data_IF_057851646608
#
_entry.id   IF_057851646608
#
_cell.length_a   1.000
_cell.length_b   1.000
_cell.length_c   1.000
_cell.angle_alpha   90.00
_cell.angle_beta   90.00
_cell.angle_gamma   90.00
#
_symmetry.space_group_name_H-M   'P 1'
#
loop_
_entity.id
_entity.type
_entity.pdbx_description
1 polymer ?
#
# COMPACT_ATOMS: atom_id res chain seq x y z
N UNK A 1 -19.31 5.74 -11.73
CA UNK A 1 -18.15 5.14 -11.73
C UNK A 1 -17.03 6.32 -12.36
N UNK A 2 -16.00 6.47 -11.34
CA UNK A 2 -14.94 7.13 -11.52
C UNK A 2 -14.20 6.30 -12.14
N UNK A 3 -13.70 7.21 -13.41
CA UNK A 3 -12.76 6.85 -14.78
C UNK A 3 -11.60 7.60 -14.40
N UNK A 4 -10.16 7.26 -13.98
CA UNK A 4 -8.78 7.69 -14.37
C UNK A 4 -8.12 7.40 -15.18
N UNK A 5 -7.24 8.34 -16.02
CA UNK A 5 -6.27 7.79 -16.90
C UNK A 5 -5.10 7.73 -16.40
N UNK A 6 -4.13 7.25 -16.22
CA UNK A 6 -3.05 6.92 -15.84
C UNK A 6 -1.96 7.65 -16.52
N UNK A 7 -0.18 7.67 -15.55
CA UNK A 7 0.68 8.17 -16.32
C UNK A 7 1.58 6.97 -17.79
N UNK A 8 0.92 6.15 -17.64
CA UNK A 8 1.25 5.03 -18.04
C UNK A 8 0.44 4.86 -19.86
N UNK A 9 -0.17 5.85 -19.69
CA UNK A 9 -1.81 5.67 -20.95
C UNK A 9 -2.50 5.13 -20.58
N UNK A 10 -2.82 3.99 -19.60
CA UNK A 10 -3.83 3.12 -19.20
C UNK A 10 -5.23 3.86 -18.52
N UNK A 11 -6.56 3.38 -18.68
CA UNK A 11 -7.27 3.66 -18.04
C UNK A 11 -7.95 2.95 -16.93
N UNK A 12 -8.19 3.53 -15.58
CA UNK A 12 -8.28 2.79 -14.73
C UNK A 12 -10.09 3.20 -14.46
N UNK A 13 -10.99 2.52 -14.11
CA UNK A 13 -12.44 2.52 -13.63
C UNK A 13 -12.17 1.97 -12.48
N UNK A 14 -12.63 2.67 -11.61
CA UNK A 14 -12.88 2.42 -10.04
C UNK A 14 -14.40 1.48 -9.53
N UNK A 15 -14.35 0.83 -9.13
CA UNK A 15 -15.04 -0.60 -8.69
C UNK A 15 -15.63 -0.10 -7.12
N UNK A 16 -15.62 -1.13 -5.85
CA UNK A 16 -16.23 -0.58 -4.88
C UNK A 16 -15.14 -0.15 -3.86
N UNK A 17 -15.17 0.60 -3.04
CA UNK A 17 -14.41 1.45 -1.98
C UNK A 17 -14.15 0.05 -1.28
N UNK A 18 -13.26 -0.02 -0.60
CA UNK A 18 -12.45 -1.05 0.22
C UNK A 18 -12.10 -0.37 1.55
N UNK A 19 -11.47 0.87 1.66
CA UNK A 19 -11.44 1.61 2.85
C UNK A 19 -11.37 2.88 2.64
N UNK A 20 -11.06 4.05 3.75
CA UNK A 20 -10.98 5.38 4.21
C UNK A 20 -9.53 5.20 5.00
N UNK A 21 -8.61 6.25 4.76
CA UNK A 21 -7.72 6.71 5.71
C UNK A 21 -7.88 8.06 5.72
N UNK A 22 -6.64 8.45 6.64
CA UNK A 22 -6.41 10.05 6.87
C UNK A 22 -6.40 10.96 5.11
N UNK A 23 -5.79 10.49 4.67
CA UNK A 23 -5.24 10.81 3.47
C UNK A 23 -5.86 10.44 2.14
N UNK A 24 -6.57 9.33 2.21
CA UNK A 24 -7.38 8.78 0.72
C UNK A 24 -8.49 8.26 1.12
N UNK A 25 -8.67 7.80 0.04
CA UNK A 25 -9.60 6.10 -0.67
C UNK A 25 -9.30 5.28 -1.16
N UNK A 26 -9.49 3.85 -0.75
CA UNK A 26 -9.17 2.55 -1.42
C UNK A 26 -9.89 2.22 -2.26
N UNK A 27 -10.23 1.71 -3.79
CA UNK A 27 -11.26 0.74 -3.84
C UNK A 27 -10.27 0.32 -4.38
N UNK A 28 -11.49 -0.89 -5.47
CA UNK A 28 -10.92 -1.98 -6.50
C UNK A 28 -10.75 -1.18 -7.79
N UNK A 29 -10.11 -1.79 -8.44
CA UNK A 29 -10.41 -1.55 -10.11
C UNK A 29 -11.16 -2.42 -10.87
N UNK A 30 -12.19 -2.47 -11.60
CA UNK A 30 -12.50 -3.75 -12.04
C UNK A 30 -11.45 -3.56 -13.35
N UNK A 31 -11.89 -5.12 -13.59
CA UNK A 31 -11.00 -5.91 -14.10
C UNK A 31 -9.44 -6.22 -13.75
N UNK A 32 -9.14 -5.83 -12.09
CA UNK A 32 -7.96 -5.73 -11.97
C UNK A 32 -7.81 -6.49 -10.16
N UNK A 33 -7.92 -7.99 -10.38
CA UNK A 33 -8.24 -8.27 -9.17
C UNK A 33 -7.03 -8.29 -7.98
N UNK A 34 -5.72 -7.78 -8.63
CA UNK A 34 -4.37 -7.97 -7.93
C UNK A 34 -4.34 -6.47 -7.67
N UNK A 35 -4.77 -5.58 -7.79
CA UNK A 35 -4.31 -3.92 -8.18
C UNK A 35 -5.96 -3.26 -7.30
N UNK A 36 -5.21 -2.08 -6.28
CA UNK A 36 -6.52 -1.39 -6.42
C UNK A 36 -5.90 0.09 -6.14
N UNK A 37 -6.68 1.24 -6.48
CA UNK A 37 -6.08 2.62 -6.42
C UNK A 37 -6.62 3.27 -4.99
N UNK A 38 -5.28 4.53 -4.69
CA UNK A 38 -5.36 5.19 -3.70
C UNK A 38 -5.83 6.18 -4.63
N UNK A 39 -7.12 7.15 -4.32
CA UNK A 39 -7.64 8.49 -4.37
C UNK A 39 -7.08 8.96 -3.45
N UNK A 40 -6.51 10.17 -3.23
CA UNK A 40 -5.99 11.26 -1.86
C UNK A 40 -7.89 12.07 -2.12
N UNK A 41 -7.90 12.23 -0.67
CA UNK A 41 -9.11 13.24 -0.50
C UNK A 41 -8.73 14.95 -0.99
N UNK A 42 -9.75 15.31 -1.24
CA UNK A 42 -9.39 16.89 -1.32
C UNK A 42 -8.70 17.79 -1.00
N UNK A 43 -9.06 17.87 0.37
CA UNK A 43 -8.54 18.55 1.46
C UNK A 43 -7.05 18.00 1.47
N UNK A 44 -6.77 16.85 0.89
CA UNK A 44 -5.08 16.06 1.65
C UNK A 44 -4.36 17.61 0.50
N UNK A 45 -4.38 18.25 -0.05
CA UNK A 45 -3.61 19.02 -0.71
C UNK A 45 -4.42 20.43 -0.63
N UNK A 46 -3.36 21.01 0.24
CA UNK A 46 -3.40 22.81 0.87
C UNK A 46 -3.25 23.86 -0.50
N UNK A 47 -2.25 23.40 -1.39
CA UNK A 47 -2.38 24.12 -2.64
C UNK A 47 -1.52 23.51 -3.63
N UNK A 48 -1.69 23.61 -4.82
CA UNK A 48 -0.91 22.97 -5.93
C UNK A 48 0.65 22.61 -5.96
N UNK A 49 1.46 23.35 -5.14
CA UNK A 49 2.58 22.83 -4.76
C UNK A 49 2.93 21.72 -4.12
N UNK A 50 1.88 21.60 -3.18
CA UNK A 50 1.45 20.32 -2.33
C UNK A 50 1.56 19.12 -3.07
N UNK A 51 0.36 19.09 -4.24
CA UNK A 51 0.02 18.17 -5.59
C UNK A 51 1.44 17.86 -5.92
N UNK A 52 1.68 18.93 -6.56
CA UNK A 52 2.57 19.20 -7.21
C UNK A 52 4.05 18.15 -6.89
N UNK A 53 4.47 18.28 -5.76
CA UNK A 53 5.38 17.87 -4.78
C UNK A 53 5.11 16.26 -4.51
N UNK A 54 4.08 16.12 -4.25
CA UNK A 54 3.38 14.46 -3.70
C UNK A 54 3.85 14.13 -5.31
N UNK A 55 2.86 14.95 -6.46
CA UNK A 55 3.21 14.03 -8.06
C UNK A 55 4.81 13.30 -8.03
N UNK A 56 5.56 14.31 -7.91
CA UNK A 56 7.38 14.33 -7.90
C UNK A 56 7.78 12.81 -7.26
N UNK A 57 7.06 12.97 -6.01
CA UNK A 57 7.39 11.75 -5.14
C UNK A 57 6.82 10.69 -5.62
N UNK A 58 5.86 10.28 -6.02
CA UNK A 58 5.52 9.51 -6.80
C UNK A 58 5.86 8.65 -8.01
N UNK A 59 6.55 10.22 -9.11
CA UNK A 59 7.25 9.80 -10.34
C UNK A 59 8.74 9.01 -9.85
N UNK A 60 9.28 9.87 -8.94
CA UNK A 60 10.85 8.86 -7.84
C UNK A 60 10.39 7.69 -7.76
N UNK A 61 9.59 7.10 -6.92
CA UNK A 61 9.42 6.09 -6.75
C UNK A 61 8.94 5.21 -7.67
N UNK A 62 8.04 5.42 -8.61
CA UNK A 62 8.12 4.91 -10.02
C UNK A 62 9.55 4.28 -10.62
N UNK A 63 10.53 5.69 -10.85
CA UNK A 63 11.67 5.55 -11.38
C UNK A 63 12.74 4.67 -10.28
N UNK A 64 12.57 4.31 -9.47
CA UNK A 64 13.20 3.37 -8.39
C UNK A 64 13.38 1.51 -9.16
N UNK A 65 11.89 1.87 -9.96
CA UNK A 65 11.93 0.37 -10.36
C UNK A 65 11.90 -1.14 -8.61
N UNK A 66 10.78 -0.62 -8.13
CA UNK A 66 10.89 -1.52 -6.89
C UNK A 66 10.30 -2.88 -7.19
N UNK A 67 10.50 -4.13 -6.92
CA UNK A 67 9.83 -4.97 -6.76
C UNK A 67 9.00 -4.91 -5.64
N UNK A 68 7.78 -5.21 -5.71
CA UNK A 68 6.47 -5.04 -4.80
C UNK A 68 6.91 -6.81 -4.28
N UNK A 69 7.29 -7.97 -4.79
CA UNK A 69 7.33 -9.43 -4.27
C UNK A 69 9.08 -9.35 -3.78
N UNK A 70 8.76 -9.87 -2.70
CA UNK A 70 10.49 -9.97 -2.01
C UNK A 70 10.03 -11.44 -1.35
N UNK A 71 11.20 -12.26 -2.10
CA UNK A 71 11.55 -13.80 -1.82
C UNK A 71 9.83 -14.41 -2.22
N UNK A 72 9.57 -14.39 -3.25
CA UNK A 72 8.19 -14.30 -4.25
C UNK A 72 7.00 -14.03 -3.46
N UNK A 73 7.21 -13.27 -2.26
CA UNK A 73 5.42 -13.12 -1.63
C UNK A 73 5.43 -11.39 -2.11
N UNK A 74 4.58 -10.85 -1.71
CA UNK A 74 3.78 -9.70 -2.05
C UNK A 74 4.14 -9.21 -0.44
N UNK A 75 4.84 -8.33 -0.75
CA UNK A 75 5.63 -7.53 0.51
C UNK A 75 5.18 -5.94 0.99
N UNK A 76 5.05 -5.27 -0.42
CA UNK A 76 5.33 -3.78 0.02
C UNK A 76 4.02 -3.33 -1.27
N UNK A 77 3.02 -2.17 -0.48
CA UNK A 77 2.17 -1.50 -1.15
C UNK A 77 2.58 0.02 -2.05
N UNK A 78 3.66 -0.65 -2.58
CA UNK A 78 4.67 0.68 -3.81
C UNK A 78 3.93 0.96 -4.77
N UNK A 79 3.60 1.95 -5.17
CA UNK A 79 3.11 2.51 -6.51
C UNK A 79 3.47 1.97 -7.68
N UNK A 80 1.98 1.98 -8.34
CA UNK A 80 2.87 1.10 -9.70
C UNK A 80 2.61 1.96 -11.20
N UNK A 81 1.47 2.50 -10.63
CA UNK A 81 1.06 4.08 -11.68
C UNK A 81 0.11 4.90 -10.73
N UNK A 82 0.61 6.20 -11.92
CA UNK A 82 -0.02 7.52 -11.30
C UNK A 82 -1.13 7.79 -12.05
N UNK A 83 -2.67 7.98 -11.08
CA UNK A 83 -3.95 8.56 -11.83
C UNK A 83 -3.69 10.44 -11.78
N UNK A 84 -4.67 10.61 -12.43
CA UNK A 84 -5.20 12.19 -12.89
C UNK A 84 -6.48 11.74 -13.34
N UNK A 85 -6.88 13.44 -12.91
CA UNK A 85 -8.30 13.65 -13.28
C UNK A 85 -7.87 15.20 -14.06
N UNK A 86 -8.20 15.60 -15.06
CA UNK A 86 -8.19 16.36 -15.87
C UNK A 86 -6.86 17.41 -15.43
N UNK A 87 -6.10 16.48 -16.45
CA UNK A 87 -4.90 16.57 -15.98
C UNK A 87 -3.94 16.89 -14.72
N UNK A 88 -4.69 17.04 -13.76
CA UNK A 88 -3.93 17.04 -12.16
C UNK A 88 -3.98 15.55 -11.21
N UNK A 89 -2.85 15.33 -10.75
CA UNK A 89 -2.62 13.68 -10.46
C UNK A 89 -4.08 14.07 -8.81
N UNK A 90 -4.49 13.25 -9.06
CA UNK A 90 -5.57 12.48 -8.19
C UNK A 90 -5.08 11.18 -7.06
N UNK A 91 -3.82 10.80 -7.59
CA UNK A 91 -3.81 9.14 -6.41
C UNK A 91 -2.84 8.07 -7.25
N UNK A 92 -3.05 6.82 -7.19
CA UNK A 92 -1.73 6.31 -7.56
C UNK A 92 -2.57 4.11 -7.01
N UNK A 93 -2.06 3.71 -8.49
CA UNK A 93 -2.73 2.03 -8.48
C UNK A 93 -1.32 1.50 -7.55
N UNK A 94 -1.21 0.72 -6.83
CA UNK A 94 -0.91 -0.49 -6.11
C UNK A 94 -1.30 -1.87 -5.89
N UNK A 95 -0.69 -2.23 -5.26
CA UNK A 95 -0.87 -3.90 -4.93
C UNK A 95 -1.82 -3.80 -4.10
N UNK A 96 -3.16 -4.93 -3.83
CA UNK A 96 -3.84 -5.16 -3.74
C UNK A 96 -3.22 -6.20 -2.06
N UNK A 97 -3.49 -5.57 -0.72
CA UNK A 97 -2.98 -6.40 0.54
C UNK A 97 -4.32 -6.97 0.38
N UNK A 98 -4.68 -8.61 0.39
CA UNK A 98 -5.63 -9.29 0.48
C UNK A 98 -5.43 -9.89 2.17
N UNK A 99 -5.38 -8.86 3.18
CA UNK A 99 -5.28 -9.05 4.67
C UNK A 99 -6.01 -8.29 5.58
N UNK A 100 -6.82 -9.35 6.64
CA UNK A 100 -7.50 -8.73 7.47
C UNK A 100 -7.15 -7.81 8.16
N UNK A 101 -5.93 -8.37 8.74
CA UNK A 101 -5.78 -8.10 9.84
C UNK A 101 -3.67 -7.42 9.95
N UNK A 102 -3.85 -6.83 10.80
CA UNK A 102 -2.63 -5.94 10.91
C UNK A 102 -1.60 -6.41 12.26
N UNK A 103 -0.68 -5.85 12.56
CA UNK A 103 0.68 -6.42 13.01
C UNK A 103 0.28 -6.10 14.73
N UNK A 104 -0.95 -4.99 14.75
CA UNK A 104 -1.42 -5.07 16.28
C UNK A 104 -2.11 -6.09 16.18
N UNK A 105 -3.05 -6.94 15.50
CA UNK A 105 -3.83 -7.65 16.25
C UNK A 105 -3.63 -8.91 16.62
N UNK A 106 -1.88 -9.12 16.23
CA UNK A 106 -1.01 -9.99 17.06
C UNK A 106 -0.70 -9.77 18.11
N UNK A 107 -0.58 -8.62 18.24
CA UNK A 107 0.35 -8.53 19.67
C UNK A 107 -0.01 -9.07 21.11
N UNK A 108 -1.34 -9.46 21.16
CA UNK A 108 -1.99 -9.86 22.12
C UNK A 108 -2.11 -11.54 21.88
N UNK A 109 -1.48 -12.14 22.48
CA UNK A 109 -1.42 -13.76 22.94
C UNK A 109 -2.85 -14.33 22.09
N UNK A 110 -4.29 -13.81 23.20
CA UNK A 110 -5.88 -14.17 22.97
C UNK A 110 -6.43 -13.74 21.47
N UNK A 111 -5.72 -12.51 20.87
CA UNK A 111 -6.22 -11.80 19.57
C UNK A 111 -5.40 -13.17 18.84
N UNK A 112 -4.27 -13.63 18.69
CA UNK A 112 -2.88 -14.12 17.91
C UNK A 112 -3.90 -15.65 18.00
N UNK A 113 -4.26 -16.48 19.13
CA UNK A 113 -4.58 -17.60 19.16
C UNK A 113 -6.23 -18.01 18.56
N UNK A 114 -6.92 -16.83 18.40
CA UNK A 114 -8.80 -16.47 17.13
C UNK A 114 -7.92 -16.28 15.49
N UNK A 115 -6.89 -16.19 15.25
CA UNK A 115 -5.87 -15.72 13.78
C UNK A 115 -5.65 -17.19 13.39
N UNK A 116 -4.56 -17.61 14.17
CA UNK A 116 -4.00 -18.91 13.96
C UNK A 116 -4.19 -19.99 15.19
N UNK A 117 -4.87 -20.89 15.02
CA UNK A 117 -5.09 -21.75 15.79
C UNK A 117 -3.94 -22.30 15.91
N UNK A 118 -3.60 -22.62 17.18
CA UNK A 118 -2.38 -23.23 17.48
C UNK A 118 -1.06 -22.06 17.71
N UNK A 119 -1.67 -20.82 18.07
CA UNK A 119 -0.42 -19.94 17.98
C UNK A 119 0.35 -20.35 18.99
N UNK A 120 1.87 -19.81 18.63
CA UNK A 120 3.04 -20.31 19.68
C UNK A 120 3.68 -19.02 19.68
N UNK A 121 4.76 -18.96 20.00
CA UNK A 121 5.79 -18.15 20.16
C UNK A 121 6.44 -18.35 18.63
N UNK A 122 6.76 -19.29 18.15
CA UNK A 122 7.31 -19.26 16.47
C UNK A 122 6.67 -19.03 15.72
N UNK A 123 5.10 -18.53 15.70
CA UNK A 123 4.29 -17.12 15.04
C UNK A 123 5.23 -16.09 15.03
N UNK A 124 5.45 -14.94 16.81
CA UNK A 124 5.82 -14.02 16.66
C UNK A 124 7.38 -13.66 15.91
N UNK A 125 8.29 -14.60 16.11
CA UNK A 125 9.49 -15.15 15.45
C UNK A 125 9.75 -14.71 14.00
N UNK A 126 8.04 -15.55 13.61
CA UNK A 126 8.58 -15.57 12.50
C UNK A 126 7.54 -14.36 11.20
N UNK A 127 7.08 -13.73 12.21
CA UNK A 127 6.38 -12.18 11.98
C UNK A 127 7.72 -11.22 12.02
N UNK A 128 8.35 -11.54 12.72
CA UNK A 128 9.45 -10.58 13.08
C UNK A 128 10.62 -10.88 12.04
N UNK A 129 10.97 -12.10 11.56
CA UNK A 129 11.15 -12.20 10.80
C UNK A 129 11.22 -12.12 9.11
N UNK A 130 9.80 -12.21 8.54
CA UNK A 130 9.06 -11.28 7.94
C UNK A 130 9.04 -10.15 7.37
N UNK A 131 9.02 -9.55 8.80
CA UNK A 131 8.91 -7.99 8.63
C UNK A 131 10.52 -7.19 8.50
N UNK A 132 11.59 -8.02 9.19
CA UNK A 132 13.37 -7.69 9.11
C UNK A 132 13.27 -7.49 7.64
N UNK A 133 13.04 -8.70 6.42
CA UNK A 133 13.37 -9.05 5.28
C UNK A 133 13.10 -8.16 4.56
N UNK A 134 11.78 -7.29 4.80
CA UNK A 134 10.96 -6.58 3.93
C UNK A 134 11.54 -5.29 4.12
N UNK A 135 11.90 -5.01 5.12
CA UNK A 135 12.73 -3.99 6.19
C UNK A 135 14.19 -3.46 5.22
N UNK A 136 14.48 -4.63 5.29
CA UNK A 136 15.74 -4.68 5.08
C UNK A 136 15.78 -4.48 3.79
N UNK A 137 15.16 -5.18 2.76
CA UNK A 137 14.85 -5.16 1.35
C UNK A 137 15.20 -3.62 1.27
N UNK A 138 13.73 -2.57 1.46
CA UNK A 138 13.57 -1.26 1.50
C UNK A 138 14.91 -0.43 2.05
N UNK A 139 15.63 -0.69 3.12
CA UNK A 139 16.92 -0.41 3.20
C UNK A 139 18.25 -0.21 2.13
N UNK A 140 18.25 -1.50 1.64
CA UNK A 140 19.33 -1.87 0.86
C UNK A 140 19.27 -1.11 -0.53
N UNK A 141 17.97 -0.27 -0.59
CA UNK A 141 17.53 0.62 -1.75
C UNK A 141 17.92 2.07 -1.31
N UNK A 142 18.17 2.47 -0.59
CA UNK A 142 18.39 3.12 0.39
C UNK A 142 17.15 4.52 0.33
N UNK A 143 16.44 3.65 1.05
CA UNK A 143 14.85 4.35 1.05
C UNK A 143 14.77 4.27 2.52
N UNK A 144 14.22 5.05 3.24
CA UNK A 144 13.58 5.10 4.50
C UNK A 144 12.02 5.31 4.54
N UNK A 145 11.80 4.51 5.43
CA UNK A 145 9.92 3.96 5.65
C UNK A 145 10.10 5.33 6.51
N UNK A 146 8.66 6.22 6.07
CA UNK A 146 8.82 7.78 6.86
C UNK A 146 7.61 7.70 8.45
N UNK A 147 6.68 6.27 7.60
CA UNK A 147 5.60 6.02 8.65
C UNK A 147 5.34 4.77 9.22
N UNK A 148 6.57 4.27 9.93
CA UNK A 148 6.84 2.86 10.22
C UNK A 148 5.73 2.76 11.56
N UNK A 149 4.67 2.27 11.38
CA UNK A 149 3.62 1.83 12.11
C UNK A 149 2.67 0.72 12.30
N UNK A 150 2.57 -0.06 13.57
CA UNK A 150 1.61 -1.19 13.69
C UNK A 150 0.24 -1.04 12.78
N UNK A 151 -0.41 -0.17 12.62
CA UNK A 151 -1.49 0.20 11.61
C UNK A 151 -1.31 -0.34 10.02
N UNK A 152 0.36 0.04 9.77
CA UNK A 152 0.76 -0.08 8.37
C UNK A 152 1.42 -1.51 7.94
N UNK A 153 1.42 -2.17 8.92
CA UNK A 153 1.89 -3.28 8.95
C UNK A 153 0.72 -4.57 8.56
N UNK A 154 0.25 -5.09 7.50
CA UNK A 154 -0.32 -6.40 7.00
C UNK A 154 -0.06 -7.66 7.56
N UNK A 155 -0.55 -8.19 7.77
CA UNK A 155 -0.44 -9.63 7.97
C UNK A 155 -0.72 -10.98 7.45
N UNK A 156 -0.66 -11.86 6.90
CA UNK A 156 -1.31 -13.09 6.05
C UNK A 156 -1.71 -14.23 6.55
N UNK A 157 -2.99 -14.46 6.82
CA UNK A 157 -3.16 -15.82 7.41
C UNK A 157 -3.11 -17.06 6.66
#
# INVERSE_FOLDING_TARGET
MAVYKSSSGKVYTLGAQLGTGGEGIVSEIQGENSKVAKIYKADRFKTDQDRFTMERKLKAMLDMNISVYVDGKLRLAWPLDILYENGSMVGFVMPKINSKYKIFDVQRVEMAEKIYPNYTWKYAVQFAYNLSVAVKYVHDKNIVIGDFNQNNISIDT
#
